data_IF_091006113759
#
_entry.id   IF_091006113759
#
_cell.length_a   1.000
_cell.length_b   1.000
_cell.length_c   1.000
_cell.angle_alpha   90.00
_cell.angle_beta   90.00
_cell.angle_gamma   90.00
#
_symmetry.space_group_name_H-M   'P 1'
#
loop_
_entity.id
_entity.type
_entity.pdbx_description
1 polymer ?
#
# COMPACT_ATOMS: atom_id res chain seq x y z
N UNK A 1 51.85 -49.50 42.37
CA UNK A 1 52.60 -49.64 44.08
C UNK A 1 51.46 -49.02 44.88
N UNK A 2 50.35 -50.05 45.13
CA UNK A 2 49.25 -49.66 46.04
C UNK A 2 49.52 -50.40 47.58
N UNK A 3 49.89 -49.15 48.20
CA UNK A 3 50.62 -49.90 49.67
C UNK A 3 49.18 -50.19 50.44
N UNK A 4 49.03 -51.70 50.80
CA UNK A 4 47.91 -51.93 51.92
C UNK A 4 48.52 -51.24 53.37
N UNK A 5 47.28 -50.58 53.37
CA UNK A 5 47.45 -49.85 54.92
C UNK A 5 46.72 -50.21 55.11
N UNK A 6 47.17 -51.18 56.27
CA UNK A 6 46.65 -51.56 57.80
C UNK A 6 45.72 -50.90 58.48
N UNK A 7 44.46 -51.38 59.01
CA UNK A 7 43.42 -50.58 59.66
C UNK A 7 44.04 -49.55 60.87
N UNK A 8 43.65 -48.30 60.44
CA UNK A 8 44.44 -46.89 60.83
C UNK A 8 43.97 -46.27 62.41
N UNK A 9 43.14 -47.42 63.28
CA UNK A 9 42.78 -47.02 64.27
C UNK A 9 43.27 -48.68 65.77
N UNK A 10 43.36 -48.34 66.54
CA UNK A 10 43.47 -49.36 67.79
C UNK A 10 42.34 -50.32 67.79
N UNK A 11 41.37 -49.36 67.70
CA UNK A 11 39.70 -50.02 67.93
C UNK A 11 39.35 -50.92 66.27
N UNK A 12 40.15 -50.39 65.29
CA UNK A 12 39.47 -50.96 64.17
C UNK A 12 40.49 -52.79 64.04
N UNK A 13 42.03 -52.30 64.59
CA UNK A 13 42.87 -53.43 64.79
C UNK A 13 41.74 -54.58 65.84
N UNK A 14 41.56 -54.08 67.00
CA UNK A 14 41.06 -54.77 67.83
C UNK A 14 39.72 -55.17 67.39
N UNK A 15 39.22 -54.35 66.96
CA UNK A 15 37.74 -55.47 66.45
C UNK A 15 38.36 -56.51 65.38
N UNK A 16 38.91 -56.23 64.42
CA UNK A 16 39.95 -57.73 63.57
C UNK A 16 40.00 -58.41 64.04
N UNK A 17 40.89 -58.41 65.37
CA UNK A 17 41.60 -59.29 66.17
C UNK A 17 40.10 -59.84 66.74
N UNK A 18 39.41 -59.25 66.98
CA UNK A 18 38.30 -60.04 68.24
C UNK A 18 37.09 -60.51 67.51
N UNK A 19 36.91 -59.95 66.35
CA UNK A 19 35.33 -60.31 65.33
C UNK A 19 35.63 -60.31 64.08
N UNK A 20 36.81 -60.45 62.82
CA UNK A 20 37.06 -60.28 62.01
C UNK A 20 36.90 -58.93 61.42
N UNK A 21 36.42 -58.16 61.74
CA UNK A 21 36.53 -56.54 61.01
C UNK A 21 34.76 -56.55 60.66
N UNK A 22 33.83 -57.13 61.61
CA UNK A 22 32.43 -56.96 61.20
C UNK A 22 31.81 -56.29 62.80
N UNK A 23 31.11 -55.61 62.72
CA UNK A 23 30.48 -55.57 64.63
C UNK A 23 29.00 -55.27 64.41
N UNK A 24 28.50 -55.87 63.73
CA UNK A 24 27.20 -56.30 63.58
C UNK A 24 26.81 -57.18 62.75
N UNK A 25 26.42 -58.39 62.72
CA UNK A 25 26.54 -59.42 61.48
C UNK A 25 25.02 -59.00 61.16
N UNK A 26 24.79 -58.68 60.26
CA UNK A 26 23.93 -58.42 59.19
C UNK A 26 23.05 -60.05 58.95
N UNK A 27 21.60 -60.09 59.04
CA UNK A 27 21.28 -61.30 58.48
C UNK A 27 21.54 -62.21 57.10
N UNK A 28 21.71 -61.27 56.51
CA UNK A 28 22.91 -61.69 55.13
C UNK A 28 24.05 -62.42 55.47
N UNK A 29 24.73 -62.08 56.24
CA UNK A 29 26.12 -62.76 56.59
C UNK A 29 25.69 -63.93 57.25
N UNK A 30 24.80 -64.12 58.31
CA UNK A 30 24.23 -64.99 59.03
C UNK A 30 24.16 -66.53 58.20
N UNK A 31 22.84 -66.13 56.99
CA UNK A 31 22.50 -66.40 55.93
C UNK A 31 23.37 -66.83 54.84
N UNK A 32 24.84 -66.80 54.75
CA UNK A 32 25.81 -66.78 53.90
C UNK A 32 26.76 -67.89 54.77
N UNK A 33 26.62 -68.10 55.50
CA UNK A 33 27.66 -69.17 56.55
C UNK A 33 26.73 -70.70 56.22
N UNK A 34 28.13 -71.56 55.35
CA UNK A 34 28.12 -73.05 55.18
C UNK A 34 27.88 -73.99 56.39
N UNK A 35 27.15 -74.06 56.94
CA UNK A 35 27.27 -75.20 57.98
C UNK A 35 28.45 -76.29 57.63
N UNK A 36 29.62 -76.63 58.24
CA UNK A 36 30.24 -77.81 57.90
C UNK A 36 29.60 -79.34 58.31
N UNK A 37 29.95 -80.18 57.34
CA UNK A 37 29.66 -81.46 57.83
C UNK A 37 30.12 -82.23 58.75
N UNK A 38 29.50 -82.67 59.46
CA UNK A 38 30.35 -83.64 60.97
C UNK A 38 31.43 -84.56 60.27
N UNK A 39 32.59 -84.31 61.00
CA UNK A 39 34.06 -85.20 60.20
C UNK A 39 33.72 -86.58 60.21
N UNK A 40 32.60 -87.18 60.83
CA UNK A 40 32.42 -88.44 60.78
C UNK A 40 31.16 -89.02 59.49
N UNK A 41 30.68 -88.06 58.80
CA UNK A 41 30.29 -88.47 57.46
C UNK A 41 31.10 -89.06 56.51
N UNK A 42 32.46 -88.77 56.44
CA UNK A 42 32.98 -89.84 55.94
C UNK A 42 33.32 -90.77 56.11
N UNK A 43 32.76 -91.62 57.15
CA UNK A 43 32.90 -93.34 57.83
C UNK A 43 31.29 -93.86 57.07
N UNK A 44 31.21 -95.37 56.52
CA UNK A 44 29.47 -95.45 56.31
C UNK A 44 29.02 -95.65 57.45
N UNK A 45 27.04 -95.24 57.49
CA UNK A 45 26.64 -95.17 58.17
C UNK A 45 26.24 -95.95 58.73
N UNK A 46 26.63 -97.16 58.97
CA UNK A 46 26.97 -98.53 59.54
C UNK A 46 27.52 -98.63 60.75
N UNK A 47 28.62 -97.59 60.82
CA UNK A 47 29.47 -97.40 62.15
C UNK A 47 29.15 -96.46 62.94
N UNK A 48 28.21 -95.30 62.42
CA UNK A 48 27.84 -94.34 63.55
C UNK A 48 27.22 -94.97 64.67
N UNK A 49 27.81 -94.62 65.89
CA UNK A 49 27.87 -94.60 67.42
C UNK A 49 26.03 -93.82 67.35
N UNK A 50 25.14 -93.84 68.80
CA UNK A 50 24.16 -93.66 68.54
C UNK A 50 24.14 -91.74 68.66
N UNK A 51 25.37 -91.67 69.36
CA UNK A 51 25.37 -89.85 69.45
C UNK A 51 26.12 -89.37 68.01
N UNK A 52 26.42 -90.02 67.13
CA UNK A 52 27.00 -89.37 66.06
C UNK A 52 25.85 -89.32 65.14
N UNK A 53 25.26 -90.44 65.34
CA UNK A 53 23.32 -90.64 64.48
C UNK A 53 22.58 -89.40 64.76
N UNK A 54 22.77 -88.78 66.68
CA UNK A 54 22.03 -87.89 66.65
C UNK A 54 22.88 -86.50 66.08
N UNK A 55 24.34 -86.55 66.27
CA UNK A 55 24.73 -85.03 65.82
C UNK A 55 24.18 -84.85 64.55
N UNK A 56 23.94 -85.85 63.21
CA UNK A 56 24.29 -86.22 62.39
C UNK A 56 22.69 -85.21 61.62
N UNK A 57 21.61 -86.03 62.80
CA UNK A 57 20.29 -85.42 62.82
C UNK A 57 19.82 -84.19 62.90
N UNK A 58 20.88 -83.81 63.61
CA UNK A 58 20.86 -82.28 63.97
C UNK A 58 21.29 -81.14 63.26
N UNK A 59 22.52 -82.03 62.61
CA UNK A 59 23.13 -81.11 61.62
C UNK A 59 22.39 -80.86 60.20
N UNK A 60 21.77 -82.39 60.07
CA UNK A 60 20.59 -82.04 58.94
C UNK A 60 19.79 -81.00 59.42
N UNK A 61 18.92 -81.28 60.51
CA UNK A 61 18.24 -79.65 61.05
C UNK A 61 18.78 -78.49 60.78
N UNK A 62 19.69 -78.50 61.35
CA UNK A 62 20.62 -77.09 61.19
C UNK A 62 20.69 -76.24 59.86
N UNK A 63 20.68 -77.15 58.83
CA UNK A 63 21.27 -76.90 57.34
C UNK A 63 19.73 -76.80 56.89
N UNK A 64 18.82 -77.57 57.06
CA UNK A 64 17.01 -77.49 56.49
C UNK A 64 16.82 -75.95 57.16
N UNK A 65 17.09 -75.72 58.52
CA UNK A 65 16.51 -74.02 58.72
C UNK A 65 17.26 -73.65 58.02
N UNK A 66 18.41 -73.45 58.15
CA UNK A 66 18.92 -72.53 57.37
C UNK A 66 18.71 -72.15 56.02
N UNK A 67 18.69 -73.21 55.37
CA UNK A 67 17.92 -73.06 54.12
C UNK A 67 16.36 -72.22 54.06
N UNK A 68 15.74 -72.91 54.41
CA UNK A 68 14.00 -72.34 54.49
C UNK A 68 14.14 -71.02 55.26
N UNK A 69 15.23 -70.42 55.85
CA UNK A 69 15.38 -69.06 56.13
C UNK A 69 16.16 -68.12 55.16
N UNK A 70 17.17 -68.79 54.03
CA UNK A 70 17.29 -68.62 53.43
C UNK A 70 16.33 -68.06 51.92
N UNK A 71 15.61 -69.45 52.14
CA UNK A 71 14.76 -68.91 50.88
C UNK A 71 13.29 -67.92 51.44
N UNK A 72 13.05 -68.06 53.04
CA UNK A 72 12.15 -66.94 53.53
C UNK A 72 12.56 -65.37 52.66
N UNK A 73 14.20 -65.34 53.55
CA UNK A 73 14.87 -64.26 52.94
C UNK A 73 14.43 -64.02 51.54
N UNK A 74 15.10 -64.68 50.82
CA UNK A 74 15.03 -64.75 48.79
C UNK A 74 13.49 -64.22 48.56
N UNK A 75 12.23 -64.73 49.35
CA UNK A 75 11.23 -64.43 48.86
C UNK A 75 10.87 -62.89 49.40
N UNK A 76 11.01 -62.12 50.67
CA UNK A 76 10.95 -61.32 51.13
C UNK A 76 11.66 -59.85 50.38
N UNK A 77 13.08 -60.35 49.63
CA UNK A 77 13.71 -59.78 48.85
C UNK A 77 13.36 -59.76 47.30
N UNK A 78 12.50 -60.98 46.59
CA UNK A 78 11.79 -60.97 45.77
C UNK A 78 10.16 -59.70 45.62
N UNK A 79 9.74 -60.08 47.06
CA UNK A 79 8.55 -59.15 46.61
C UNK A 79 8.91 -57.43 46.83
N UNK A 80 10.17 -57.15 47.53
CA UNK A 80 10.30 -55.75 47.58
C UNK A 80 10.59 -55.60 46.33
N UNK A 81 11.62 -55.79 45.46
CA UNK A 81 11.97 -55.69 44.62
C UNK A 81 10.93 -55.71 43.66
N UNK A 82 9.67 -56.48 43.49
CA UNK A 82 8.58 -56.36 42.97
C UNK A 82 7.85 -54.96 42.84
N UNK A 83 7.74 -54.45 44.10
CA UNK A 83 6.89 -53.68 44.91
C UNK A 83 7.51 -52.45 44.20
N UNK A 84 9.05 -52.13 44.14
CA UNK A 84 9.58 -51.16 44.29
C UNK A 84 9.47 -51.13 42.38
N UNK A 85 9.37 -51.99 41.57
CA UNK A 85 9.47 -52.12 40.04
C UNK A 85 8.03 -51.74 40.04
N UNK A 86 6.99 -51.97 40.43
CA UNK A 86 5.67 -51.57 40.21
C UNK A 86 5.49 -49.75 40.90
N UNK A 87 5.97 -49.78 42.19
CA UNK A 87 6.03 -48.13 42.58
C UNK A 87 7.05 -47.33 41.41
N UNK A 88 7.96 -47.90 40.61
CA UNK A 88 9.08 -47.22 39.63
C UNK A 88 8.10 -46.84 38.18
N UNK A 89 6.98 -47.86 37.77
CA UNK A 89 6.29 -48.04 36.96
C UNK A 89 4.98 -46.72 37.01
N UNK A 90 4.16 -47.06 38.14
CA UNK A 90 3.69 -45.94 38.17
C UNK A 90 3.71 -44.56 38.34
N UNK A 91 4.86 -44.52 39.12
CA UNK A 91 5.66 -43.09 39.31
C UNK A 91 5.90 -42.17 37.57
N UNK A 92 6.55 -43.26 36.98
CA UNK A 92 6.81 -43.09 35.48
C UNK A 92 5.58 -43.07 34.89
N UNK A 93 4.86 -43.59 34.91
CA UNK A 93 3.56 -43.44 34.47
C UNK A 93 2.66 -41.93 34.99
N UNK A 94 2.46 -41.76 35.72
CA UNK A 94 2.13 -40.57 36.65
C UNK A 94 2.81 -39.19 35.97
N UNK A 95 4.37 -39.06 36.04
CA UNK A 95 5.17 -37.90 35.67
C UNK A 95 4.91 -38.07 34.08
N UNK A 96 4.66 -38.76 33.12
CA UNK A 96 4.23 -38.84 31.71
C UNK A 96 3.42 -38.38 31.59
N UNK A 97 2.29 -39.24 31.97
CA UNK A 97 0.83 -37.89 31.74
C UNK A 97 1.12 -36.67 32.42
N UNK A 98 1.30 -35.94 33.41
CA UNK A 98 1.85 -34.94 33.83
C UNK A 98 2.10 -34.15 32.86
N UNK A 99 3.57 -34.85 32.02
CA UNK A 99 3.94 -33.79 31.10
C UNK A 99 3.32 -33.66 29.77
N UNK A 100 2.82 -34.71 29.40
CA UNK A 100 1.49 -34.67 28.17
C UNK A 100 0.61 -33.37 28.38
N UNK A 101 -0.40 -33.51 29.37
CA UNK A 101 -1.08 -32.48 30.20
C UNK A 101 -0.59 -30.87 30.17
N UNK A 102 0.94 -30.86 30.68
CA UNK A 102 1.45 -30.10 30.45
C UNK A 102 1.86 -28.93 29.22
N UNK A 103 2.06 -30.19 28.50
CA UNK A 103 2.59 -29.79 26.91
C UNK A 103 1.15 -29.17 26.22
N UNK A 104 0.25 -29.98 26.35
CA UNK A 104 -1.02 -29.65 25.52
C UNK A 104 -1.66 -28.15 26.26
N UNK A 105 -1.64 -28.36 27.64
CA UNK A 105 -2.02 -26.65 27.65
C UNK A 105 -0.49 -25.83 27.55
N UNK A 106 0.49 -26.48 27.52
CA UNK A 106 1.37 -24.80 26.67
C UNK A 106 0.78 -24.66 24.75
N UNK A 107 0.53 -25.63 24.40
CA UNK A 107 0.05 -25.58 23.43
C UNK A 107 -0.58 -24.87 22.63
N UNK A 108 -1.99 -24.89 23.51
CA UNK A 108 -3.04 -24.02 24.09
C UNK A 108 -2.80 -22.48 24.40
N UNK A 109 -1.88 -22.55 24.94
CA UNK A 109 -1.92 -21.05 25.62
C UNK A 109 -0.95 -20.06 24.64
N UNK A 110 0.15 -21.08 23.82
CA UNK A 110 0.74 -20.60 22.36
C UNK A 110 0.06 -20.23 21.74
N UNK A 111 -0.97 -20.73 21.34
CA UNK A 111 -1.92 -21.02 20.01
C UNK A 111 -2.96 -19.84 20.43
N UNK A 112 -3.40 -19.76 21.77
CA UNK A 112 -3.81 -18.04 22.00
C UNK A 112 -3.33 -16.86 22.00
N UNK A 113 -2.27 -16.98 22.70
CA UNK A 113 -1.46 -15.91 22.34
C UNK A 113 -1.13 -15.41 20.94
N UNK A 114 -0.47 -16.58 19.94
CA UNK A 114 -0.50 -16.03 18.43
C UNK A 114 -1.65 -15.79 18.03
N UNK A 115 -2.77 -16.28 18.26
CA UNK A 115 -4.14 -14.98 17.81
C UNK A 115 -4.11 -14.00 18.62
N UNK A 116 -3.87 -13.68 19.87
CA UNK A 116 -4.28 -12.14 20.27
C UNK A 116 -3.08 -11.46 19.20
N UNK A 117 -1.79 -12.03 19.28
CA UNK A 117 -0.91 -11.40 18.36
C UNK A 117 -0.83 -10.73 17.48
N UNK A 118 -1.35 -11.68 16.20
CA UNK A 118 -2.13 -11.76 15.09
C UNK A 118 -2.74 -10.00 14.89
N UNK A 119 -4.08 -10.53 15.98
CA UNK A 119 -5.17 -9.30 15.99
C UNK A 119 -4.54 -8.09 16.30
N UNK A 120 -3.71 -7.65 17.05
CA UNK A 120 -2.99 -6.23 17.42
C UNK A 120 -2.47 -6.19 16.32
N UNK A 121 -1.72 -7.13 15.42
CA UNK A 121 -0.60 -6.77 14.55
C UNK A 121 -2.04 -6.25 12.92
N UNK A 122 -2.89 -6.76 13.29
CA UNK A 122 -4.26 -6.49 12.33
C UNK A 122 -4.63 -4.75 12.81
N UNK A 123 -4.87 -5.03 13.86
CA UNK A 123 -5.60 -3.66 14.54
C UNK A 123 -4.48 -2.53 14.03
N UNK A 124 -3.40 -2.85 14.43
CA UNK A 124 -2.55 -1.72 14.56
C UNK A 124 -1.94 -1.42 12.87
N UNK A 125 -1.90 -2.45 11.84
CA UNK A 125 -2.26 -1.96 10.30
C UNK A 125 -3.40 -1.28 10.19
N UNK A 126 -4.60 -1.57 10.64
CA UNK A 126 -5.63 -0.87 10.24
C UNK A 126 -5.98 0.67 10.66
N UNK A 127 -5.05 1.04 11.51
CA UNK A 127 -4.75 2.30 12.47
C UNK A 127 -3.79 3.15 11.52
N UNK A 128 -2.95 1.62 11.41
CA UNK A 128 -1.81 3.46 10.25
C UNK A 128 -2.61 3.40 9.01
N UNK A 129 -3.35 2.35 8.48
CA UNK A 129 -4.13 2.70 7.41
C UNK A 129 -4.82 3.99 7.51
N UNK A 130 -5.53 4.38 8.53
CA UNK A 130 -6.43 5.28 8.70
C UNK A 130 -5.79 6.60 9.04
N UNK A 131 -4.88 6.51 9.36
CA UNK A 131 -3.73 7.80 9.81
C UNK A 131 -3.04 8.02 8.63
N UNK A 132 -2.81 7.35 7.37
CA UNK A 132 -2.31 7.96 5.97
C UNK A 132 -3.34 8.18 5.23
N UNK A 133 -4.85 7.47 5.43
CA UNK A 133 -6.08 8.24 4.44
C UNK A 133 -6.70 9.38 5.00
N UNK A 134 -6.33 9.92 6.45
CA UNK A 134 -6.85 10.75 7.14
C UNK A 134 -5.03 12.11 7.46
N UNK A 135 -4.22 11.94 6.59
CA UNK A 135 -3.29 12.58 5.97
C UNK A 135 -3.69 12.56 4.89
N UNK A 136 -3.61 11.64 3.91
CA UNK A 136 -3.83 11.99 2.61
C UNK A 136 -5.10 12.87 2.27
N UNK A 137 -6.29 13.05 3.06
CA UNK A 137 -7.92 14.02 3.19
C UNK A 137 -6.85 15.59 3.72
N UNK A 138 -6.21 15.35 4.35
CA UNK A 138 -5.68 16.77 5.07
C UNK A 138 -4.77 17.56 3.91
N UNK A 139 -4.14 16.67 3.46
CA UNK A 139 -2.99 16.92 2.35
C UNK A 139 -3.95 17.70 0.89
N UNK A 140 -5.09 16.91 0.65
CA UNK A 140 -5.80 17.20 -0.57
C UNK A 140 -7.15 18.32 -0.44
N UNK A 141 -7.14 18.70 1.14
CA UNK A 141 -8.14 19.35 1.21
C UNK A 141 -7.37 21.16 1.41
N UNK A 142 -6.06 20.90 1.96
CA UNK A 142 -4.84 22.02 1.52
C UNK A 142 -4.71 22.38 0.21
N UNK A 143 -4.32 21.69 -0.54
CA UNK A 143 -4.14 21.89 -2.15
C UNK A 143 -5.44 22.45 -2.59
N UNK A 144 -7.09 22.05 -2.39
CA UNK A 144 -8.40 22.29 -2.44
C UNK A 144 -8.15 23.97 -2.03
N UNK A 145 -7.65 24.22 -0.86
CA UNK A 145 -7.99 25.51 -0.70
C UNK A 145 -6.73 26.80 -1.13
N UNK A 146 -5.71 25.70 -1.07
CA UNK A 146 -4.67 26.89 -2.07
C UNK A 146 -5.04 26.90 -3.73
N UNK A 147 -5.81 26.29 -4.30
CA UNK A 147 -6.50 26.25 -5.67
C UNK A 147 -7.87 26.91 -5.95
N UNK A 148 -8.35 27.22 -4.64
CA UNK A 148 -9.55 27.91 -4.24
C UNK A 148 -8.86 29.59 -4.55
N UNK A 149 -8.02 29.35 -3.46
CA UNK A 149 -7.67 30.94 -3.34
C UNK A 149 -6.91 31.86 -4.76
N UNK A 150 -6.35 30.74 -5.56
CA UNK A 150 -5.85 30.84 -6.61
C UNK A 150 -6.92 31.26 -7.82
N UNK A 151 -7.99 30.17 -7.81
CA UNK A 151 -9.35 30.91 -8.50
C UNK A 151 -9.84 32.24 -8.26
N UNK A 152 -9.94 32.83 -6.95
CA UNK A 152 -10.26 34.17 -6.68
C UNK A 152 -9.40 35.08 -7.67
N UNK A 153 -8.45 35.05 -7.34
CA UNK A 153 -7.22 35.70 -7.58
C UNK A 153 -6.96 35.88 -8.81
N UNK A 154 -7.42 34.88 -9.61
CA UNK A 154 -7.48 35.06 -11.30
C UNK A 154 -8.86 34.93 -11.88
N UNK A 155 -9.98 34.79 -11.49
CA UNK A 155 -11.19 35.53 -11.70
C UNK A 155 -11.15 37.03 -11.61
N UNK A 156 -10.72 37.37 -10.38
CA UNK A 156 -10.84 38.71 -9.85
C UNK A 156 -9.61 39.99 -11.49
N UNK A 157 -8.47 38.95 -11.37
CA UNK A 157 -7.69 39.52 -13.24
C UNK A 157 -8.34 39.16 -13.89
N UNK A 158 -9.06 38.64 -14.39
CA UNK A 158 -9.64 38.43 -15.27
C UNK A 158 -10.76 39.47 -15.58
N UNK A 159 -12.04 39.85 -14.82
CA UNK A 159 -12.74 40.71 -14.70
C UNK A 159 -11.95 42.08 -14.99
N UNK A 160 -10.99 42.47 -14.30
CA UNK A 160 -10.06 43.76 -14.57
C UNK A 160 -9.74 44.24 -15.86
N UNK A 161 -8.90 42.72 -16.82
CA UNK A 161 -8.59 43.08 -17.67
C UNK A 161 -9.98 42.82 -18.55
N UNK A 162 -10.70 42.05 -18.46
CA UNK A 162 -12.26 42.37 -19.34
C UNK A 162 -12.63 43.51 -19.02
N UNK A 163 -12.92 44.31 -18.27
CA UNK A 163 -13.09 45.96 -18.43
C UNK A 163 -12.72 46.84 -19.03
N UNK A 164 -11.11 46.52 -18.58
CA UNK A 164 -10.12 47.50 -19.74
C UNK A 164 -10.07 47.41 -21.27
N UNK A 165 -10.37 46.51 -22.04
CA UNK A 165 -10.81 45.42 -23.18
C UNK A 165 -11.83 45.90 -23.56
N UNK A 166 -13.03 46.21 -22.70
CA UNK A 166 -14.97 46.56 -22.81
C UNK A 166 -14.67 48.12 -23.05
N UNK A 167 -13.95 49.35 -22.28
CA UNK A 167 -13.56 50.43 -22.11
C UNK A 167 -13.15 50.46 -23.34
N UNK A 168 -11.52 49.76 -23.76
CA UNK A 168 -11.08 50.21 -25.44
C UNK A 168 -11.51 50.02 -26.40
N UNK A 169 -12.60 48.74 -26.43
CA UNK A 169 -13.60 48.65 -27.45
C UNK A 169 -14.39 49.59 -27.63
N UNK A 170 -15.02 50.28 -26.91
CA UNK A 170 -16.07 51.29 -26.39
C UNK A 170 -15.11 52.67 -27.38
N UNK A 171 -13.71 53.19 -26.73
CA UNK A 171 -13.33 54.02 -27.47
C UNK A 171 -12.83 53.60 -29.21
N UNK A 172 -12.63 52.30 -29.28
CA UNK A 172 -12.38 51.94 -31.16
C UNK A 172 -13.80 52.09 -31.66
N UNK A 173 -15.05 52.02 -31.20
CA UNK A 173 -16.13 51.85 -32.01
C UNK A 173 -16.58 53.21 -32.17
N UNK A 174 -16.27 54.06 -31.24
CA UNK A 174 -16.43 55.69 -31.34
C UNK A 174 -15.76 56.31 -32.39
N UNK A 175 -14.32 56.02 -32.52
CA UNK A 175 -13.35 56.38 -33.68
C UNK A 175 -14.24 55.66 -34.67
N UNK A 176 -13.95 54.60 -34.77
CA UNK A 176 -14.61 53.73 -36.34
C UNK A 176 -16.32 54.53 -36.64
N UNK A 177 -16.88 55.00 -35.52
CA UNK A 177 -18.37 55.54 -36.22
C UNK A 177 -17.87 56.53 -36.70
N UNK A 178 -17.29 57.56 -36.09
CA UNK A 178 -16.92 58.98 -36.26
C UNK A 178 -15.96 59.07 -37.90
N UNK A 179 -14.85 58.14 -38.23
CA UNK A 179 -14.74 57.54 -39.53
C UNK A 179 -15.17 57.84 -40.51
N UNK A 180 -16.77 56.43 -40.22
CA UNK A 180 -17.73 56.78 -41.07
C UNK A 180 -18.47 57.91 -41.30
N UNK A 181 -19.01 58.95 -39.95
CA UNK A 181 -19.31 59.76 -40.23
C UNK A 181 -18.95 61.07 -41.61
N UNK A 182 -17.50 60.91 -41.22
CA UNK A 182 -16.40 61.33 -42.31
C UNK A 182 -16.46 60.78 -43.82
N UNK A 183 -16.60 59.64 -43.97
CA UNK A 183 -16.90 59.20 -45.26
C UNK A 183 -18.84 59.69 -45.35
N UNK A 184 -19.21 59.51 -44.85
CA UNK A 184 -21.35 60.09 -45.52
C UNK A 184 -21.03 61.28 -45.50
N UNK A 185 -20.18 62.21 -44.72
CA UNK A 185 -20.76 63.72 -45.06
C UNK A 185 -19.90 64.38 -45.78
N UNK A 186 -18.70 63.66 -46.57
CA UNK A 186 -18.43 64.19 -47.75
C UNK A 186 -18.95 64.86 -48.69
N UNK A 187 -20.19 64.19 -49.12
CA UNK A 187 -20.74 65.07 -50.37
C UNK A 187 -21.69 65.96 -49.80
N UNK A 188 -21.95 66.18 -48.61
CA UNK A 188 -22.34 67.22 -47.83
C UNK A 188 -21.57 68.51 -47.33
N UNK A 189 -20.53 67.97 -47.68
CA UNK A 189 -19.43 69.22 -47.18
C UNK A 189 -18.80 70.05 -48.42
N UNK A 190 -18.91 69.54 -49.33
CA UNK A 190 -18.99 70.09 -51.32
C UNK A 190 -20.44 70.44 -51.74
N UNK A 191 -21.26 70.66 -51.38
CA UNK A 191 -22.61 70.68 -51.23
C UNK A 191 -22.66 72.51 -52.36
N UNK A 192 -21.54 73.46 -52.29
CA UNK A 192 -21.36 74.51 -52.93
C UNK A 192 -20.97 74.17 -54.30
N UNK A 193 -20.36 72.59 -54.58
CA UNK A 193 -19.69 72.62 -56.01
C UNK A 193 -20.94 72.14 -56.85
N UNK A 194 -20.24 72.12 -58.10
CA UNK A 194 -21.21 71.33 -58.99
C UNK A 194 -21.04 69.69 -58.83
N UNK A 195 -22.57 69.12 -58.78
CA UNK A 195 -22.48 67.55 -58.72
C UNK A 195 -21.98 67.00 -59.44
N UNK A 196 -21.55 67.12 -60.66
CA UNK A 196 -20.02 66.09 -61.44
C UNK A 196 -19.09 66.37 -60.83
N UNK A 197 -18.27 67.44 -60.27
CA UNK A 197 -17.13 67.56 -59.92
C UNK A 197 -16.95 66.92 -57.81
N UNK A 198 -18.27 66.51 -57.62
CA UNK A 198 -18.10 66.44 -56.42
C UNK A 198 -18.07 64.93 -56.24
N UNK A 199 -18.86 64.41 -57.08
CA UNK A 199 -19.07 62.64 -57.64
C UNK A 199 -17.26 62.60 -58.11
N UNK A 200 -16.84 63.32 -58.68
CA UNK A 200 -15.68 63.02 -59.09
C UNK A 200 -14.24 63.09 -57.84
N UNK A 201 -14.46 64.27 -57.15
CA UNK A 201 -13.99 64.38 -55.50
C UNK A 201 -14.14 63.04 -55.11
N UNK A 202 -15.46 62.93 -54.73
CA UNK A 202 -15.66 61.26 -54.09
C UNK A 202 -14.87 60.28 -54.54
N UNK A 203 -14.92 59.97 -56.03
CA UNK A 203 -13.99 59.37 -56.26
C UNK A 203 -12.40 59.19 -55.96
N UNK A 204 -11.86 60.31 -56.23
CA UNK A 204 -10.74 60.30 -55.62
C UNK A 204 -10.47 60.94 -54.06
N UNK A 205 -11.32 60.70 -53.25
CA UNK A 205 -11.75 60.68 -51.76
C UNK A 205 -11.26 59.09 -51.06
N UNK A 206 -12.19 58.45 -52.04
CA UNK A 206 -11.95 57.11 -51.61
C UNK A 206 -10.76 56.17 -52.02
N UNK A 207 -9.90 57.10 -53.11
CA UNK A 207 -8.59 56.49 -53.89
C UNK A 207 -7.61 56.50 -52.56
N UNK A 208 -6.62 55.01 -52.17
CA UNK A 208 -5.68 55.61 -51.46
C UNK A 208 -4.59 54.82 -52.34
N UNK A 209 -3.44 55.50 -51.51
CA UNK A 209 -1.82 55.02 -52.05
C UNK A 209 -1.95 53.53 -51.97
N UNK A 210 -1.38 53.14 -53.00
CA UNK A 210 -1.22 51.46 -53.29
C UNK A 210 -0.06 51.23 -52.34
N UNK A 211 -0.42 50.23 -51.03
CA UNK A 211 0.78 50.24 -50.40
C UNK A 211 1.65 49.36 -50.70
N UNK A 212 2.95 49.74 -50.78
CA UNK A 212 4.16 48.89 -50.82
C UNK A 212 4.59 47.92 -50.16
N UNK A 213 4.64 46.70 -50.46
CA UNK A 213 5.20 45.46 -49.48
C UNK A 213 6.32 46.00 -48.63
N UNK A 214 6.37 46.56 -47.99
CA UNK A 214 7.84 47.05 -47.10
C UNK A 214 7.51 45.13 -46.33
N UNK A 215 8.53 44.51 -46.45
CA UNK A 215 8.89 43.45 -46.07
C UNK A 215 8.91 43.58 -44.40
N UNK A 216 8.23 43.37 -43.57
CA UNK A 216 8.51 42.97 -42.30
C UNK A 216 9.38 41.98 -42.03
N UNK A 217 10.97 42.05 -41.95
CA UNK A 217 11.67 41.03 -41.00
C UNK A 217 11.24 40.93 -39.66
N UNK A 218 10.32 39.61 -39.62
CA UNK A 218 9.98 39.33 -38.57
C UNK A 218 11.09 38.20 -37.73
N UNK A 219 11.94 39.26 -36.83
CA UNK A 219 13.26 38.88 -36.41
C UNK A 219 13.04 39.15 -35.05
N UNK A 220 12.74 38.66 -33.63
CA UNK A 220 12.92 38.84 -32.63
C UNK A 220 11.93 38.05 -31.69
N UNK A 221 12.16 36.53 -31.52
CA UNK A 221 11.42 35.96 -30.47
C UNK A 221 12.16 36.17 -28.86
N UNK A 222 12.24 37.80 -28.87
CA UNK A 222 12.70 37.38 -27.23
C UNK A 222 11.55 38.42 -26.39
N UNK A 223 10.65 37.64 -25.38
CA UNK A 223 9.66 38.11 -24.62
C UNK A 223 10.02 39.80 -23.86
N UNK A 224 10.99 39.73 -23.84
CA UNK A 224 12.21 41.20 -22.85
C UNK A 224 13.21 42.17 -23.55
N UNK A 225 13.13 42.03 -25.30
CA UNK A 225 13.35 42.72 -26.10
C UNK A 225 12.82 44.48 -25.93
N UNK A 226 13.57 45.20 -25.60
CA UNK A 226 12.68 46.91 -26.18
C UNK A 226 11.91 46.30 -27.20
N UNK A 227 10.65 46.91 -27.53
CA UNK A 227 9.88 47.01 -28.57
C UNK A 227 10.34 48.43 -29.56
N UNK A 228 11.81 48.74 -30.25
CA UNK A 228 11.89 49.89 -31.29
C UNK A 228 11.11 49.39 -32.47
N UNK A 229 11.20 47.96 -32.62
CA UNK A 229 10.95 47.59 -33.91
C UNK A 229 9.36 48.24 -35.06
N UNK A 230 8.62 47.57 -33.99
CA UNK A 230 6.65 47.75 -34.33
C UNK A 230 6.51 49.20 -34.48
N UNK A 231 6.70 50.28 -33.48
CA UNK A 231 6.86 51.34 -33.16
C UNK A 231 7.35 52.62 -34.29
N UNK A 232 8.70 51.89 -34.38
CA UNK A 232 9.55 52.80 -35.47
C UNK A 232 8.98 52.30 -37.37
N UNK A 233 9.26 50.93 -37.21
CA UNK A 233 8.35 50.39 -38.75
C UNK A 233 7.17 51.14 -38.96
N UNK A 234 5.77 51.48 -37.49
CA UNK A 234 4.55 52.08 -38.16
C UNK A 234 4.73 53.60 -38.24
N UNK A 235 5.68 54.05 -37.77
CA UNK A 235 6.39 55.95 -38.57
C UNK A 235 6.30 55.27 -39.11
N UNK A 236 7.83 54.89 -39.87
CA UNK A 236 8.25 54.50 -41.76
C UNK A 236 7.01 54.53 -42.03
N UNK A 237 5.85 53.45 -41.99
CA UNK A 237 4.78 53.27 -43.18
C UNK A 237 3.82 54.44 -42.89
N UNK A 238 3.78 55.19 -41.80
CA UNK A 238 2.66 56.02 -41.83
C UNK A 238 3.20 57.22 -42.93
N UNK A 239 4.64 57.88 -42.44
CA UNK A 239 5.35 58.75 -43.37
C UNK A 239 5.28 58.57 -44.77
N UNK A 240 5.69 57.06 -45.34
CA UNK A 240 5.67 56.83 -46.26
C UNK A 240 4.18 56.68 -47.35
N UNK A 241 3.04 56.67 -46.18
CA UNK A 241 1.86 56.72 -46.81
C UNK A 241 1.43 58.44 -46.91
N UNK A 242 1.96 58.85 -45.78
CA UNK A 242 1.80 60.73 -45.77
C UNK A 242 2.24 61.05 -47.23
N UNK A 243 3.84 60.79 -47.17
CA UNK A 243 4.47 61.23 -48.47
C UNK A 243 3.55 61.02 -49.76
N UNK A 244 3.05 59.72 -49.62
CA UNK A 244 2.41 59.35 -51.28
C UNK A 244 0.69 60.01 -51.22
N UNK A 245 0.50 60.53 -49.93
CA UNK A 245 -0.99 61.58 -49.73
C UNK A 245 -0.33 62.89 -50.60
N UNK A 246 0.94 63.30 -50.00
CA UNK A 246 1.36 64.39 -50.84
C UNK A 246 1.66 64.41 -52.14
N UNK A 247 2.04 63.19 -53.12
CA UNK A 247 2.25 63.48 -54.52
C UNK A 247 0.71 63.10 -54.94
N UNK A 248 -0.57 62.50 -54.22
CA UNK A 248 -1.97 62.69 -55.01
C UNK A 248 -2.34 63.91 -54.53
N UNK A 249 -2.38 65.04 -53.30
CA UNK A 249 -2.56 66.41 -53.28
C UNK A 249 -2.34 67.33 -54.24
N UNK A 250 -0.81 66.95 -55.66
CA UNK A 250 -0.33 68.03 -56.02
C UNK A 250 -0.81 68.76 -57.08
N UNK A 251 -1.40 69.90 -57.29
CA UNK A 251 -2.18 70.60 -58.34
C UNK A 251 -2.60 70.17 -59.24
N UNK A 252 -1.28 69.70 -59.30
CA UNK A 252 -1.40 69.10 -61.14
C UNK A 252 -2.38 68.11 -61.44
N UNK A 253 -2.88 67.07 -60.44
CA UNK A 253 -3.48 66.09 -59.94
C UNK A 253 -5.22 66.57 -60.00
N UNK A 254 -5.34 68.07 -60.20
CA UNK A 254 -7.00 68.55 -60.11
C UNK A 254 -7.33 68.31 -61.22
N UNK A 255 -8.70 68.17 -61.12
CA UNK A 255 -9.72 68.35 -61.75
C UNK A 255 -9.66 69.29 -62.81
N UNK A 256 -9.74 69.26 -64.17
CA UNK A 256 -9.89 70.55 -65.14
C UNK A 256 -11.66 71.59 -64.87
N UNK A 257 -11.08 72.34 -64.50
CA UNK A 257 -12.30 73.59 -64.40
C UNK A 257 -12.57 73.71 -62.76
N UNK A 258 -11.73 72.98 -62.10
CA UNK A 258 -11.98 73.26 -60.63
C UNK A 258 -11.29 74.55 -59.69
N UNK A 259 -11.83 74.90 -59.00
CA UNK A 259 -11.19 76.00 -58.68
C UNK A 259 -10.32 75.72 -57.49
N UNK A 260 -8.80 76.40 -57.14
CA UNK A 260 -7.93 75.92 -56.41
C UNK A 260 -8.48 75.99 -54.84
N UNK A 261 -8.92 76.73 -54.60
CA UNK A 261 -9.59 76.89 -52.96
C UNK A 261 -10.33 75.29 -52.60
N UNK A 262 -11.10 74.90 -53.82
CA UNK A 262 -11.81 74.19 -53.50
C UNK A 262 -11.25 72.76 -53.78
N UNK A 263 -10.05 72.95 -54.28
CA UNK A 263 -8.94 71.27 -54.59
C UNK A 263 -8.19 71.35 -52.65
N UNK A 264 -8.05 72.75 -52.33
CA UNK A 264 -7.07 72.83 -51.25
C UNK A 264 -7.80 72.39 -50.11
N UNK A 265 -9.51 72.68 -50.16
CA UNK A 265 -10.09 72.25 -48.93
C UNK A 265 -10.54 70.66 -49.50
N UNK A 266 -10.58 69.91 -50.58
CA UNK A 266 -10.57 68.39 -50.70
C UNK A 266 -9.06 67.97 -50.10
N UNK A 267 -8.17 68.45 -50.51
CA UNK A 267 -7.08 67.70 -49.88
C UNK A 267 -7.25 67.94 -48.37
N UNK A 268 -7.44 69.03 -47.64
CA UNK A 268 -7.61 68.79 -45.91
C UNK A 268 -8.20 67.71 -45.82
N UNK A 269 -9.78 67.77 -46.68
CA UNK A 269 -10.68 66.72 -45.91
C UNK A 269 -10.71 65.21 -46.42
N UNK A 270 -9.82 64.89 -47.42
CA UNK A 270 -9.04 63.24 -47.75
C UNK A 270 -7.92 63.43 -46.88
N UNK A 271 -7.12 64.27 -46.13
CA UNK A 271 -6.01 64.25 -45.06
C UNK A 271 -6.59 63.40 -43.83
N UNK A 272 -7.32 64.68 -43.31
CA UNK A 272 -8.51 64.08 -42.18
C UNK A 272 -8.85 62.52 -42.21
N UNK A 273 -9.47 62.28 -43.47
CA UNK A 273 -9.79 60.75 -43.59
C UNK A 273 -8.99 59.68 -43.11
N UNK A 274 -7.65 60.26 -44.14
CA UNK A 274 -6.43 59.22 -44.05
C UNK A 274 -6.25 58.86 -42.78
N UNK A 275 -6.03 60.17 -41.54
CA UNK A 275 -5.34 59.79 -40.29
C UNK A 275 -6.05 59.04 -39.57
N UNK A 276 -7.59 59.60 -39.53
CA UNK A 276 -8.74 58.71 -38.90
C UNK A 276 -8.78 57.22 -39.41
N UNK A 277 -8.77 56.85 -40.46
CA UNK A 277 -8.32 55.54 -41.09
C UNK A 277 -6.86 54.75 -40.76
N UNK A 278 -5.96 55.35 -40.50
CA UNK A 278 -5.00 55.05 -39.42
C UNK A 278 -5.01 54.71 -37.98
N UNK A 279 -5.72 56.09 -37.84
CA UNK A 279 -5.98 56.14 -36.06
C UNK A 279 -7.01 54.39 -35.58
N UNK A 280 -7.90 54.44 -36.40
CA UNK A 280 -9.33 53.31 -36.83
C UNK A 280 -8.05 51.89 -36.46
N UNK A 281 -7.18 51.71 -38.02
CA UNK A 281 -6.68 50.34 -38.13
C UNK A 281 -5.24 50.42 -36.81
N UNK A 282 -4.81 51.50 -36.37
CA UNK A 282 -4.11 51.10 -34.83
C UNK A 282 -4.39 50.41 -34.11
N UNK A 283 -5.48 51.23 -33.60
CA UNK A 283 -6.55 50.90 -32.43
C UNK A 283 -7.20 49.33 -32.77
N UNK A 284 -7.54 48.92 -33.94
CA UNK A 284 -7.91 47.47 -33.57
C UNK A 284 -6.86 46.80 -33.80
N UNK A 285 -5.68 47.16 -34.05
CA UNK A 285 -4.36 46.25 -33.95
C UNK A 285 -4.41 45.98 -32.38
N UNK A 286 -4.08 46.94 -31.65
CA UNK A 286 -4.09 47.03 -30.05
C UNK A 286 -5.17 46.55 -29.83
N UNK A 287 -6.91 47.18 -29.83
CA UNK A 287 -7.89 45.91 -29.28
C UNK A 287 -7.95 44.43 -29.67
N UNK A 288 -6.93 44.34 -30.81
CA UNK A 288 -6.73 42.55 -31.35
C UNK A 288 -5.69 41.74 -29.90
N UNK A 289 -4.87 42.41 -29.79
CA UNK A 289 -3.47 42.16 -28.58
C UNK A 289 -4.48 42.48 -26.98
N UNK A 290 -5.03 42.95 -26.84
CA UNK A 290 -5.50 43.16 -25.45
C UNK A 290 -6.95 41.87 -25.28
N UNK A 291 -7.16 41.35 -26.38
CA UNK A 291 -8.13 40.37 -26.65
C UNK A 291 -7.54 39.04 -26.39
N UNK A 292 -6.48 39.11 -27.22
CA UNK A 292 -5.91 37.55 -26.69
C UNK A 292 -5.12 37.44 -25.42
N UNK A 293 -4.63 38.51 -24.92
CA UNK A 293 -4.12 38.65 -23.33
C UNK A 293 -5.21 38.27 -22.86
N UNK A 294 -6.74 38.87 -22.93
CA UNK A 294 -7.66 38.47 -21.94
C UNK A 294 -8.10 36.99 -22.22
N UNK A 295 -7.99 36.33 -23.39
CA UNK A 295 -8.10 34.84 -23.97
C UNK A 295 -7.82 33.84 -22.88
N UNK A 296 -6.01 34.30 -23.00
CA UNK A 296 -5.16 33.63 -22.34
C UNK A 296 -5.20 33.73 -20.98
N UNK A 297 -5.77 34.88 -20.09
CA UNK A 297 -6.34 35.00 -18.54
C UNK A 297 -7.74 34.07 -18.74
N UNK A 298 -8.52 33.84 -19.26
CA UNK A 298 -9.65 33.13 -19.34
C UNK A 298 -9.17 31.14 -19.11
N UNK A 299 -8.35 31.35 -20.13
CA UNK A 299 -7.75 29.81 -20.14
C UNK A 299 -7.43 29.46 -18.89
N UNK A 300 -5.98 29.96 -18.09
CA UNK A 300 -5.40 30.29 -17.32
C UNK A 300 -6.55 29.74 -16.04
N UNK A 301 -7.49 30.75 -15.87
CA UNK A 301 -8.21 30.52 -14.85
C UNK A 301 -9.17 29.40 -15.00
N UNK A 302 -9.71 29.24 -16.51
CA UNK A 302 -10.31 27.62 -16.33
C UNK A 302 -9.48 26.38 -16.03
N UNK A 303 -8.02 26.66 -16.70
CA UNK A 303 -7.03 25.97 -16.21
C UNK A 303 -7.06 25.02 -14.82
N UNK A 304 -7.17 26.36 -13.60
CA UNK A 304 -7.39 25.92 -12.30
C UNK A 304 -8.70 25.49 -12.04
N UNK A 305 -9.78 26.01 -13.01
CA UNK A 305 -11.40 25.36 -12.19
C UNK A 305 -10.95 24.10 -12.58
N UNK A 306 -10.67 23.57 -13.53
CA UNK A 306 -9.73 22.12 -14.00
C UNK A 306 -8.89 21.10 -13.22
N UNK A 307 -8.15 21.91 -12.10
CA UNK A 307 -7.36 21.14 -11.08
C UNK A 307 -8.40 20.89 -10.36
N UNK A 308 -9.23 21.82 -9.69
CA UNK A 308 -10.00 21.88 -8.56
C UNK A 308 -11.33 20.87 -8.59
N UNK A 309 -11.64 20.76 -10.14
CA UNK A 309 -12.50 19.27 -10.20
C UNK A 309 -12.01 18.11 -9.94
N UNK A 310 -10.82 18.47 -10.72
CA UNK A 310 -9.72 17.03 -10.78
C UNK A 310 -9.59 16.18 -9.19
N UNK A 311 -9.21 17.54 -8.06
CA UNK A 311 -8.78 16.99 -6.49
C UNK A 311 -10.44 16.87 -6.11
N UNK A 312 -11.33 17.40 -6.14
CA UNK A 312 -12.56 17.16 -5.70
C UNK A 312 -13.00 15.51 -5.71
N UNK A 313 -13.03 15.52 -7.30
CA UNK A 313 -13.00 14.06 -7.73
C UNK A 313 -12.01 12.74 -7.13
N UNK A 314 -10.85 13.26 -6.84
CA UNK A 314 -9.67 12.73 -5.99
C UNK A 314 -10.42 12.29 -4.46
N UNK A 315 -11.01 13.79 -4.04
CA UNK A 315 -11.40 13.60 -2.69
C UNK A 315 -12.80 12.70 -2.56
N UNK A 316 -13.51 12.84 -3.42
CA UNK A 316 -14.57 11.73 -3.23
C UNK A 316 -14.10 9.97 -3.46
N UNK A 317 -13.23 10.02 -4.95
CA UNK A 317 -12.56 8.48 -4.29
C UNK A 317 -12.00 8.06 -3.29
N UNK A 318 -11.26 8.77 -2.25
CA UNK A 318 -10.83 8.85 -1.04
C UNK A 318 -11.83 8.81 -0.24
N UNK A 319 -12.62 9.26 0.01
CA UNK A 319 -14.14 9.27 1.04
C UNK A 319 -14.44 8.03 0.50
N UNK A 320 -15.00 7.04 -0.37
CA UNK A 320 -15.44 6.01 -0.70
C UNK A 320 -14.23 4.89 -0.81
N UNK A 321 -13.48 5.00 -0.54
CA UNK A 321 -12.26 4.06 0.04
C UNK A 321 -11.83 4.35 1.21
N UNK A 322 -11.97 5.02 1.95
CA UNK A 322 -12.16 5.11 3.57
C UNK A 322 -13.41 4.60 4.18
N UNK A 323 -14.33 5.00 3.66
CA UNK A 323 -15.89 3.87 4.03
C UNK A 323 -15.75 2.57 3.55
N UNK A 324 -15.49 2.37 2.54
CA UNK A 324 -15.50 0.74 2.44
C UNK A 324 -14.51 0.48 3.50
N UNK A 325 -13.41 0.76 3.76
CA UNK A 325 -12.45 -0.07 4.49
C UNK A 325 -12.95 0.29 6.09
N UNK A 326 -13.72 1.49 6.56
CA UNK A 326 -14.07 1.42 7.76
C UNK A 326 -15.68 0.39 7.98
N UNK A 327 -15.91 -0.17 7.09
CA UNK A 327 -16.95 -1.07 6.51
C UNK A 327 -16.51 -2.64 6.80
N UNK A 328 -15.45 -2.71 6.32
CA UNK A 328 -14.96 -4.22 6.21
C UNK A 328 -14.26 -4.33 7.27
N UNK A 329 -14.65 -5.40 8.10
CA UNK A 329 -14.29 -5.73 9.68
C UNK A 329 -13.64 -6.92 9.05
N UNK A 330 -12.46 -7.02 9.54
CA UNK A 330 -11.35 -8.01 9.91
C UNK A 330 -12.03 -9.28 10.47
N UNK A 331 -12.42 -10.37 10.42
CA UNK A 331 -12.51 -11.36 11.39
C UNK A 331 -12.09 -12.57 11.58
N UNK A 332 -11.64 -12.51 12.37
CA UNK A 332 -10.71 -14.11 12.62
C UNK A 332 -11.49 -14.94 12.74
N UNK A 333 -11.03 -16.25 12.04
CA UNK A 333 -11.83 -17.60 12.32
C UNK A 333 -10.45 -18.43 12.91
N UNK A 334 -11.21 -19.22 13.73
CA UNK A 334 -10.02 -20.42 13.84
C UNK A 334 -11.19 -22.11 13.08
N UNK A 335 -9.93 -22.79 11.84
CA UNK A 335 -10.49 -23.39 11.28
C UNK A 335 -9.78 -24.93 11.87
N UNK A 336 -10.16 -25.89 11.71
CA UNK A 336 -9.20 -27.48 11.70
C UNK A 336 -8.65 -28.25 10.59
N UNK A 337 -7.59 -28.55 10.85
CA UNK A 337 -7.22 -28.86 9.74
C UNK A 337 -7.93 -29.54 8.78
N UNK A 338 -8.21 -29.71 7.27
CA UNK A 338 -9.60 -30.03 6.88
C UNK A 338 -10.67 -29.71 6.32
N UNK A 339 -10.58 -28.49 6.73
CA UNK A 339 -11.77 -27.34 6.64
C UNK A 339 -10.98 -26.36 5.90
N UNK A 340 -10.23 -26.23 5.50
CA UNK A 340 -9.54 -25.63 4.55
C UNK A 340 -8.44 -26.19 3.66
N UNK A 341 -9.45 -25.77 2.13
CA UNK A 341 -8.62 -26.36 1.04
C UNK A 341 -8.07 -25.24 -0.12
N UNK A 342 -6.72 -25.44 0.56
CA UNK A 342 -5.74 -25.02 -0.37
C UNK A 342 -4.81 -25.71 -1.90
N UNK A 343 -5.19 -24.54 -3.43
CA UNK A 343 -4.38 -25.54 -4.45
C UNK A 343 -2.56 -25.56 -3.37
N UNK A 344 -2.40 -24.66 -3.12
CA UNK A 344 -1.04 -24.43 -2.81
C UNK A 344 -0.77 -25.34 -1.89
N UNK A 345 -1.60 -25.79 -1.44
CA UNK A 345 -1.22 -27.12 -0.21
C UNK A 345 0.26 -27.66 -0.04
N UNK A 346 1.10 -27.68 -1.45
CA UNK A 346 2.73 -27.94 -1.13
C UNK A 346 3.82 -26.66 -0.82
N UNK A 347 2.95 -25.72 -0.37
CA UNK A 347 3.70 -24.71 -0.11
C UNK A 347 4.19 -25.13 1.23
N UNK A 348 5.87 -24.08 1.73
CA UNK A 348 6.35 -24.47 3.58
C UNK A 348 4.81 -23.48 4.22
N UNK A 349 4.28 -22.38 3.71
CA UNK A 349 3.83 -21.22 4.20
C UNK A 349 2.53 -21.15 3.35
N UNK A 350 1.27 -21.75 3.46
CA UNK A 350 0.25 -21.60 3.07
C UNK A 350 0.09 -20.38 2.85
N UNK A 351 -0.74 -19.73 1.46
CA UNK A 351 -1.29 -18.39 1.20
C UNK A 351 -2.98 -18.68 1.09
N UNK A 352 -3.71 -17.33 1.43
CA UNK A 352 -4.80 -17.16 2.03
C UNK A 352 -5.39 -16.32 1.23
N UNK A 353 -4.35 -15.55 0.27
CA UNK A 353 -5.45 -14.30 -0.18
C UNK A 353 -6.44 -14.74 -1.07
N UNK A 354 -6.57 -15.81 -1.95
CA UNK A 354 -7.62 -15.96 -3.00
C UNK A 354 -8.98 -16.92 -2.23
N UNK A 355 -8.53 -17.63 -0.92
CA UNK A 355 -9.74 -18.39 -0.01
C UNK A 355 -10.75 -17.33 0.15
N UNK A 356 -11.70 -17.85 -0.08
CA UNK A 356 -12.94 -17.70 0.37
C UNK A 356 -13.92 -18.38 0.91
N UNK A 357 -14.31 -17.90 1.69
CA UNK A 357 -15.68 -18.38 2.89
C UNK A 357 -17.03 -18.93 2.49
N UNK A 358 -16.85 -20.05 1.87
CA UNK A 358 -18.40 -21.42 1.79
C UNK A 358 -18.55 -21.74 2.66
N UNK A 359 -20.22 -21.46 2.41
CA UNK A 359 -21.10 -21.88 3.57
C UNK A 359 -21.24 -23.72 3.54
N UNK A 360 -21.14 -24.44 4.11
CA UNK A 360 -20.58 -25.86 4.24
C UNK A 360 -21.89 -26.85 3.53
N UNK A 361 -23.11 -26.44 3.23
CA UNK A 361 -24.26 -26.61 2.53
C UNK A 361 -23.81 -26.80 1.04
N UNK A 362 -23.41 -25.94 0.54
CA UNK A 362 -22.95 -25.89 -0.97
C UNK A 362 -22.26 -26.93 -1.18
N UNK A 363 -21.38 -27.06 -0.56
CA UNK A 363 -20.65 -28.24 -0.73
C UNK A 363 -21.05 -29.60 -0.46
N UNK A 364 -21.98 -29.57 0.37
CA UNK A 364 -23.25 -31.11 0.98
C UNK A 364 -24.06 -31.15 -0.40
N UNK A 365 -24.67 -30.06 -1.31
CA UNK A 365 -25.52 -29.82 -2.27
C UNK A 365 -24.66 -30.41 -3.25
N UNK A 366 -23.09 -30.17 -3.73
CA UNK A 366 -22.74 -30.34 -4.70
C UNK A 366 -22.28 -31.96 -4.88
N UNK A 367 -21.53 -32.25 -3.57
CA UNK A 367 -21.47 -33.71 -3.52
C UNK A 367 -22.95 -34.84 -3.90
N UNK A 368 -24.02 -34.14 -2.69
CA UNK A 368 -24.94 -34.75 -3.32
C UNK A 368 -25.53 -34.85 -4.98
N UNK A 369 -25.25 -33.98 -5.60
CA UNK A 369 -25.33 -34.07 -6.65
C UNK A 369 -24.33 -34.89 -7.72
N UNK A 370 -22.92 -34.59 -7.58
CA UNK A 370 -21.97 -35.49 -7.91
C UNK A 370 -22.07 -36.88 -7.78
N UNK A 371 -23.16 -37.24 -6.58
CA UNK A 371 -23.13 -38.66 -5.90
C UNK A 371 -24.53 -39.31 -6.53
N UNK A 372 -25.31 -38.63 -7.24
CA UNK A 372 -26.41 -38.78 -8.11
C UNK A 372 -25.85 -39.26 -9.60
N UNK A 373 -25.06 -37.94 -10.14
CA UNK A 373 -24.68 -37.54 -11.49
C UNK A 373 -23.80 -38.93 -11.86
N UNK A 374 -22.86 -39.59 -10.89
CA UNK A 374 -21.69 -40.02 -11.23
C UNK A 374 -21.53 -41.43 -10.67
N UNK A 375 -23.21 -41.98 -10.06
CA UNK A 375 -23.34 -43.18 -9.38
C UNK A 375 -24.24 -43.99 -10.46
N UNK A 376 -24.55 -44.14 -12.20
CA UNK A 376 -24.29 -45.37 -12.67
C UNK A 376 -23.45 -46.59 -12.83
N UNK A 377 -24.53 -47.17 -11.64
CA UNK A 377 -23.78 -48.75 -11.86
C UNK A 377 -22.38 -49.02 -11.96
N UNK A 378 -21.64 -48.89 -12.62
CA UNK A 378 -20.25 -49.36 -12.37
C UNK A 378 -19.11 -48.92 -11.58
N UNK A 379 -18.70 -48.11 -10.95
CA UNK A 379 -17.78 -47.29 -10.62
C UNK A 379 -17.44 -47.74 -8.66
N UNK A 380 -18.01 -48.17 -8.40
CA UNK A 380 -18.43 -48.80 -7.19
C UNK A 380 -16.86 -48.71 -6.40
N UNK A 381 -16.35 -49.51 -6.76
CA UNK A 381 -14.87 -49.40 -5.91
C UNK A 381 -14.18 -48.51 -5.93
N UNK A 382 -13.41 -47.55 -7.20
CA UNK A 382 -12.94 -46.43 -7.10
C UNK A 382 -13.00 -45.61 -6.67
N UNK A 383 -14.58 -44.82 -6.57
CA UNK A 383 -14.38 -43.64 -5.51
C UNK A 383 -14.60 -44.00 -4.25
N UNK A 384 -14.97 -45.24 -3.25
CA UNK A 384 -14.82 -45.37 -1.62
C UNK A 384 -13.19 -45.39 -1.49
N UNK A 385 -12.70 -45.54 -2.55
CA UNK A 385 -10.86 -45.26 -2.06
C UNK A 385 -10.49 -44.01 -2.24
N UNK A 386 -11.36 -42.78 -2.87
CA UNK A 386 -11.34 -41.12 -2.68
C UNK A 386 -11.87 -40.85 -1.78
N UNK A 387 -13.30 -41.24 -1.13
CA UNK A 387 -13.30 -40.83 -0.38
C UNK A 387 -12.81 -41.52 1.08
N UNK A 388 -12.39 -42.02 1.24
CA UNK A 388 -11.57 -42.56 2.20
C UNK A 388 -10.42 -41.74 2.23
N UNK A 389 -9.70 -41.55 1.50
CA UNK A 389 -8.58 -40.44 1.78
C UNK A 389 -9.08 -38.85 1.86
N UNK A 390 -10.25 -38.58 1.58
CA UNK A 390 -11.35 -37.58 2.11
C UNK A 390 -11.61 -37.07 3.94
N UNK A 391 -11.43 -38.30 4.46
CA UNK A 391 -12.23 -38.44 5.82
C UNK A 391 -11.21 -39.09 7.33
N UNK A 392 -10.13 -38.45 6.63
CA UNK A 392 -9.23 -38.55 7.31
C UNK A 392 -9.46 -37.53 8.92
N UNK A 393 -10.40 -38.19 9.63
CA UNK A 393 -10.39 -38.12 10.93
C UNK A 393 -8.67 -37.89 11.48
N UNK A 394 -8.81 -36.04 12.55
CA UNK A 394 -8.42 -36.19 13.37
C UNK A 394 -8.73 -35.46 14.82
#
# INVERSE_FOLDING_TARGET
STKWLGPNSARQRALYDMMGGVLEIKKEDILKIEIPPPPFVSKPDTLWNEEEKKGFKEYEKKVKELNEEREKYRKTLETELKKLQTSIQETTQIFDDTVSRLFERKVKSEMVIYQEELKINNLLYSLLLDEELSTREAGLNHFLDKKRKEKLSTAEAVQVVRGQVDAYRETYDNLAAEDKILERGFKKEFSDVPVHHVDHLFKLYKRRPRAQKIKMHLDTANPYGDRPGSARAYKEALAHLMKAIDEMDDPENMPEGLDLPVWERFCLARRTKVESEQLVKRKALTLAEMQAFLQKRMDDDEKIKMDIDKILNEFNTLREEKMRFQLDLTVQFLLKQGQVELESAAELIPDYTDAILIHKSVIEELNCTIRVIFLPSHLHKNLLFIATAYNLQW
#
